data_IF_708983669592
#
_entry.id   IF_708983669592
#
_cell.length_a   1.000
_cell.length_b   1.000
_cell.length_c   1.000
_cell.angle_alpha   90.00
_cell.angle_beta   90.00
_cell.angle_gamma   90.00
#
_symmetry.space_group_name_H-M   'P 1'
#
loop_
_entity.id
_entity.type
_entity.pdbx_description
1 polymer ?
#
# COMPACT_ATOMS: atom_id res chain seq x y z
N UNK A 1 -40.28 -25.89 19.48
CA UNK A 1 -39.08 -24.82 20.43
C UNK A 1 -38.21 -25.22 19.28
N UNK A 2 -37.78 -25.60 18.30
CA UNK A 2 -36.19 -26.27 17.19
C UNK A 2 -36.39 -25.05 16.01
N UNK A 3 -37.58 -24.26 15.55
CA UNK A 3 -37.60 -23.82 14.91
C UNK A 3 -37.23 -22.25 14.75
N UNK A 4 -37.90 -21.43 16.09
CA UNK A 4 -37.32 -20.74 16.69
C UNK A 4 -35.54 -20.09 16.50
N UNK A 5 -35.05 -21.34 17.21
CA UNK A 5 -33.43 -21.27 17.39
C UNK A 5 -32.61 -21.42 15.89
N UNK A 6 -33.82 -21.84 14.97
CA UNK A 6 -33.30 -22.10 13.50
C UNK A 6 -33.47 -20.89 12.81
N UNK A 7 -34.03 -20.35 12.79
CA UNK A 7 -34.54 -19.00 12.48
C UNK A 7 -33.48 -17.61 12.65
N UNK A 8 -33.56 -17.88 14.29
CA UNK A 8 -32.14 -16.73 14.40
C UNK A 8 -30.82 -17.38 14.28
N UNK A 9 -30.29 -18.43 13.81
CA UNK A 9 -29.34 -19.01 13.23
C UNK A 9 -28.61 -18.53 11.96
N UNK A 10 -30.19 -18.26 11.07
CA UNK A 10 -29.91 -17.43 9.79
C UNK A 10 -29.49 -16.58 9.48
N UNK A 11 -30.74 -15.43 10.29
CA UNK A 11 -30.16 -14.38 10.56
C UNK A 11 -28.66 -13.89 10.88
N UNK A 12 -28.10 -14.44 11.93
CA UNK A 12 -26.91 -14.07 12.35
C UNK A 12 -25.79 -14.08 10.88
N UNK A 13 -25.88 -15.72 10.35
CA UNK A 13 -24.84 -15.70 8.99
C UNK A 13 -25.17 -14.86 7.67
N UNK A 14 -26.41 -14.21 7.95
CA UNK A 14 -26.59 -13.42 6.77
C UNK A 14 -25.94 -11.69 6.91
N UNK A 15 -25.86 -11.02 8.23
CA UNK A 15 -24.87 -9.73 8.57
C UNK A 15 -23.44 -10.55 8.48
N UNK A 16 -22.66 -11.68 8.50
CA UNK A 16 -21.33 -11.92 8.57
C UNK A 16 -21.01 -11.32 6.90
N UNK A 17 -21.62 -11.22 5.78
CA UNK A 17 -21.46 -10.44 4.36
C UNK A 17 -21.31 -9.33 4.41
N UNK A 18 -21.74 -8.20 5.46
CA UNK A 18 -22.06 -6.91 5.35
C UNK A 18 -20.47 -6.24 6.19
N UNK A 19 -19.90 -7.29 6.92
CA UNK A 19 -18.81 -6.79 7.75
C UNK A 19 -17.29 -7.15 6.99
N UNK A 20 -17.72 -8.11 5.65
CA UNK A 20 -16.37 -8.54 4.59
C UNK A 20 -15.94 -7.33 4.43
N UNK A 21 -15.04 -6.53 4.53
CA UNK A 21 -13.88 -5.96 3.44
C UNK A 21 -13.35 -7.03 2.33
N UNK A 22 -14.58 -7.34 1.49
CA UNK A 22 -14.43 -7.68 0.36
C UNK A 22 -13.31 -7.82 -0.72
N UNK A 23 -13.48 -7.67 -2.20
CA UNK A 23 -12.65 -6.79 -2.92
C UNK A 23 -12.75 -5.31 -3.07
N UNK A 24 -11.86 -4.82 -2.01
CA UNK A 24 -11.99 -3.46 -1.57
C UNK A 24 -10.56 -3.51 -2.75
N UNK A 25 -10.30 -2.46 -3.70
CA UNK A 25 -9.40 -2.10 -4.60
C UNK A 25 -7.97 -1.75 -3.27
N UNK A 26 -6.86 -1.74 -3.23
CA UNK A 26 -5.91 -1.69 -2.47
C UNK A 26 -6.13 0.06 -2.21
N UNK A 27 -5.36 0.78 -1.40
CA UNK A 27 -5.37 1.78 -1.08
C UNK A 27 -4.68 2.80 -2.10
N UNK A 28 -4.74 4.03 -2.31
CA UNK A 28 -3.74 4.95 -3.44
C UNK A 28 -2.33 4.95 -2.84
N UNK A 29 -1.38 4.65 -3.68
CA UNK A 29 -0.35 4.60 -3.54
C UNK A 29 0.16 5.81 -2.15
N UNK A 30 -0.19 7.04 -2.79
CA UNK A 30 0.38 8.18 -1.95
C UNK A 30 -0.24 8.21 -0.40
N UNK A 31 -1.12 7.49 0.05
CA UNK A 31 -1.70 7.49 1.42
C UNK A 31 -0.92 6.11 2.02
N UNK A 32 0.14 5.68 1.83
CA UNK A 32 0.93 4.88 1.77
C UNK A 32 2.20 5.60 2.78
N UNK A 33 1.96 6.93 2.15
CA UNK A 33 3.74 7.79 2.41
C UNK A 33 3.23 8.60 3.40
N UNK A 34 4.13 8.74 4.58
CA UNK A 34 3.74 9.90 5.12
C UNK A 34 4.96 10.36 5.74
N UNK A 35 5.14 11.97 6.17
CA UNK A 35 6.19 12.88 6.73
C UNK A 35 5.59 13.98 7.78
N UNK A 36 6.16 14.06 8.68
CA UNK A 36 5.48 15.09 9.93
C UNK A 36 5.41 16.48 9.07
N UNK A 37 4.17 16.86 9.44
CA UNK A 37 3.70 18.55 8.94
C UNK A 37 3.76 18.40 7.21
N UNK A 38 3.71 17.29 7.03
CA UNK A 38 3.23 17.40 5.11
C UNK A 38 2.13 17.24 4.82
N UNK A 39 1.89 18.42 3.96
CA UNK A 39 0.48 17.37 3.24
C UNK A 39 0.16 16.10 2.49
N UNK A 40 -1.13 15.76 2.40
CA UNK A 40 -1.28 14.61 1.25
C UNK A 40 -1.26 15.54 -0.30
N UNK A 41 -1.71 17.00 -0.56
CA UNK A 41 -0.97 17.38 -1.56
C UNK A 41 0.51 17.58 -1.85
N UNK A 42 1.38 17.68 -0.50
CA UNK A 42 3.04 17.73 -0.48
C UNK A 42 3.39 16.20 -0.81
N UNK A 43 2.68 15.60 0.00
CA UNK A 43 3.04 14.01 -0.42
C UNK A 43 2.75 13.54 -1.73
N UNK A 44 1.67 13.92 -2.95
CA UNK A 44 1.65 13.74 -3.85
C UNK A 44 2.74 14.64 -4.76
N UNK A 45 3.20 15.74 -4.28
CA UNK A 45 3.84 16.54 -5.33
C UNK A 45 5.09 15.77 -5.05
N UNK A 46 5.73 15.31 -4.03
CA UNK A 46 7.12 14.63 -3.67
C UNK A 46 7.11 13.40 -4.50
N UNK A 47 6.10 12.12 -4.47
CA UNK A 47 6.19 11.46 -5.36
C UNK A 47 6.13 11.52 -6.43
N UNK A 48 5.50 12.61 -7.59
CA UNK A 48 5.53 12.97 -8.61
C UNK A 48 6.96 13.53 -9.49
N UNK A 49 7.64 14.13 -7.89
CA UNK A 49 9.03 14.70 -8.19
C UNK A 49 10.11 13.21 -7.92
N UNK A 50 9.84 12.49 -7.47
CA UNK A 50 10.70 11.58 -7.71
C UNK A 50 10.38 9.93 -8.31
N UNK A 51 9.25 10.77 -9.87
CA UNK A 51 9.23 9.95 -10.81
C UNK A 51 7.90 9.05 -10.70
N UNK A 52 6.72 8.75 -9.93
CA UNK A 52 6.25 8.21 -9.68
C UNK A 52 4.85 8.46 -11.09
N UNK A 53 4.61 8.30 -11.66
CA UNK A 53 3.25 8.01 -12.84
C UNK A 53 2.27 7.86 -12.61
N UNK A 54 2.11 6.43 -11.91
CA UNK A 54 0.83 6.27 -10.94
C UNK A 54 0.84 6.47 -9.42
N UNK A 55 -0.05 7.56 -9.22
CA UNK A 55 -0.16 8.00 -7.63
C UNK A 55 -1.11 7.17 -6.66
N UNK A 56 -2.34 6.12 -7.54
CA UNK A 56 -3.35 5.29 -7.27
C UNK A 56 -2.99 3.77 -6.59
N UNK A 57 -2.14 3.59 -7.69
CA UNK A 57 -0.77 1.83 -7.45
C UNK A 57 -1.42 0.84 -8.13
N UNK A 58 -2.92 1.67 -8.79
CA UNK A 58 -3.69 0.06 -9.70
C UNK A 58 -3.31 0.35 -11.31
N UNK A 59 -2.50 -0.95 -11.60
CA UNK A 59 -2.15 -1.03 -12.67
C UNK A 59 -0.53 -0.33 -13.24
N UNK A 60 -0.14 -0.22 -12.33
CA UNK A 60 1.27 0.85 -12.54
C UNK A 60 2.15 -0.69 -12.95
N UNK A 61 2.92 -0.36 -14.34
CA UNK A 61 3.77 -0.96 -15.17
C UNK A 61 4.87 -0.44 -15.09
N UNK A 62 5.60 0.03 -14.48
CA UNK A 62 6.83 1.04 -13.87
C UNK A 62 7.71 -0.09 -13.81
N UNK A 63 9.23 -0.67 -14.68
CA UNK A 63 10.01 -1.54 -14.66
C UNK A 63 10.21 -1.59 -13.01
N UNK A 64 10.84 -2.74 -11.59
CA UNK A 64 11.15 -2.75 -10.79
C UNK A 64 12.19 -2.04 -10.19
N UNK A 65 13.24 -1.86 -11.69
CA UNK A 65 14.60 -1.04 -11.10
C UNK A 65 14.26 0.61 -10.65
N UNK A 66 12.92 0.60 -11.51
CA UNK A 66 12.59 2.03 -11.64
C UNK A 66 11.57 2.19 -10.55
N UNK A 67 10.74 1.15 -9.81
CA UNK A 67 9.65 1.50 -8.74
C UNK A 67 10.90 1.07 -7.68
N UNK A 68 12.15 0.83 -7.74
CA UNK A 68 12.81 1.03 -6.21
C UNK A 68 13.50 2.42 -6.45
N UNK A 69 13.75 2.92 -7.63
CA UNK A 69 14.27 4.45 -7.11
C UNK A 69 13.65 5.12 -6.89
N UNK A 70 12.04 4.92 -7.48
CA UNK A 70 11.33 6.17 -6.80
C UNK A 70 10.66 5.67 -4.78
N UNK A 71 10.88 4.81 -4.64
CA UNK A 71 10.69 4.53 -3.44
C UNK A 71 11.69 4.77 -2.34
N UNK A 72 13.24 4.47 -3.05
CA UNK A 72 13.84 5.28 -2.06
C UNK A 72 14.60 6.92 -2.37
N UNK A 73 13.88 7.32 -3.49
CA UNK A 73 13.82 8.97 -3.59
C UNK A 73 13.02 9.28 -2.75
N UNK A 74 11.97 8.42 -2.38
CA UNK A 74 11.04 9.01 -0.83
C UNK A 74 11.50 9.23 0.27
N UNK A 75 12.32 7.49 0.64
CA UNK A 75 12.54 7.59 2.30
C UNK A 75 14.05 8.46 1.87
N UNK A 76 14.49 8.58 0.96
CA UNK A 76 15.74 9.55 1.46
C UNK A 76 15.35 11.00 1.69
N UNK A 77 14.40 11.56 1.06
CA UNK A 77 13.64 12.66 0.98
C UNK A 77 12.71 13.06 2.53
N UNK A 78 13.09 11.80 3.12
CA UNK A 78 12.62 11.86 4.69
C UNK A 78 11.34 11.45 4.99
N UNK A 79 10.49 10.52 3.43
CA UNK A 79 9.07 10.09 3.98
C UNK A 79 9.60 8.60 4.51
N UNK A 80 8.10 8.44 5.04
CA UNK A 80 7.95 7.06 5.70
C UNK A 80 6.94 6.40 5.50
N UNK A 81 6.82 5.07 5.01
CA UNK A 81 5.98 4.15 4.67
C UNK A 81 5.29 3.90 5.64
N UNK A 82 3.72 4.01 5.71
CA UNK A 82 2.92 3.57 6.38
C UNK A 82 2.63 1.80 6.94
N UNK A 83 2.68 1.20 5.82
CA UNK A 83 3.02 -0.20 5.96
C UNK A 83 4.52 -0.58 6.52
N UNK A 84 5.39 0.02 6.71
CA UNK A 84 6.70 -0.46 7.21
C UNK A 84 7.56 -1.37 6.04
N UNK A 85 6.96 -1.36 5.21
CA UNK A 85 7.99 -2.01 4.01
C UNK A 85 9.24 -1.81 3.83
N UNK A 86 10.29 -2.01 2.98
CA UNK A 86 11.31 -2.15 2.90
C UNK A 86 12.16 -2.76 1.91
N UNK A 87 11.63 -2.40 0.60
CA UNK A 87 11.73 -2.77 -0.58
C UNK A 87 13.46 -3.79 -1.29
N UNK A 88 14.07 -3.39 -0.49
CA UNK A 88 15.57 -3.93 -0.85
C UNK A 88 15.64 -5.17 0.61
N UNK A 89 15.14 -5.16 1.64
CA UNK A 89 15.10 -6.10 2.53
C UNK A 89 14.32 -6.88 1.69
N UNK A 90 13.47 -7.19 0.60
CA UNK A 90 12.15 -7.97 0.11
C UNK A 90 12.76 -9.01 -0.47
N UNK A 91 12.92 -10.23 -0.46
CA UNK A 91 13.57 -11.43 -1.07
C UNK A 91 14.36 -11.34 -2.35
N UNK A 92 13.81 -11.59 -3.21
CA UNK A 92 15.03 -11.17 -4.66
C UNK A 92 14.39 -9.71 -5.13
N UNK A 93 13.99 -8.88 -4.60
CA UNK A 93 13.87 -7.30 -4.86
C UNK A 93 14.87 -7.16 -4.27
N UNK A 94 15.91 -7.43 -3.29
CA UNK A 94 16.80 -7.47 -2.56
C UNK A 94 18.37 -7.39 -3.41
N UNK A 95 18.17 -8.16 -4.58
CA UNK A 95 19.53 -8.48 -5.36
C UNK A 95 19.41 -7.43 -6.70
N UNK A 96 18.39 -6.61 -6.82
CA UNK A 96 18.82 -5.40 -7.92
C UNK A 96 20.19 -4.51 -7.31
N UNK A 97 20.77 -3.76 -8.48
CA UNK A 97 21.91 -3.26 -8.24
C UNK A 97 21.65 -1.64 -7.63
N UNK A 98 19.99 -1.15 -7.39
CA UNK A 98 19.60 -0.04 -6.87
C UNK A 98 19.67 -0.51 -5.26
N UNK A 99 20.09 -1.58 -4.73
CA UNK A 99 19.98 -1.94 -2.99
C UNK A 99 21.02 -2.04 -3.07
N UNK A 100 22.26 -2.01 -3.70
CA UNK A 100 23.50 -1.70 -3.26
C UNK A 100 24.07 -0.82 -2.15
N UNK A 101 24.57 -0.88 -1.04
CA UNK A 101 24.42 -0.31 0.24
C UNK A 101 23.48 0.03 0.89
N UNK A 102 22.09 -0.91 0.42
CA UNK A 102 20.70 -0.55 1.53
C UNK A 102 20.11 -1.56 1.96
N UNK A 103 20.81 -2.90 2.02
CA UNK A 103 20.43 -3.92 2.43
C UNK A 103 20.97 -3.85 4.05
#
# INVERSE_FOLDING_TARGET
>A
MCTRSLLLSVCAVLLVGCTGRGFQPPPPEFTNWKKAGVSEKDVKSAMTACGYINLTGTGDTTPIDQVLTQFYCMKDAGFKRTDNIDLCKEGRIGESPVCEGRR
#
